data_IF_959013432511
#
_entry.id   IF_959013432511
#
_cell.length_a   1.000
_cell.length_b   1.000
_cell.length_c   1.000
_cell.angle_alpha   90.00
_cell.angle_beta   90.00
_cell.angle_gamma   90.00
#
_symmetry.space_group_name_H-M   'P 1'
#
loop_
_entity.id
_entity.type
_entity.pdbx_description
1 polymer ?
#
# COMPACT_ATOMS: atom_id res chain seq x y z
N UNK A 1 5.91 -1.33 45.97
CA UNK A 1 6.35 -1.45 45.05
C UNK A 1 6.22 -2.60 44.59
N UNK A 2 4.85 -2.95 43.75
CA UNK A 2 4.13 -3.97 43.19
C UNK A 2 4.05 -3.96 41.61
N UNK A 3 4.42 -4.01 40.73
CA UNK A 3 4.36 -3.58 39.65
C UNK A 3 4.07 -5.16 38.99
N UNK A 4 2.80 -6.33 39.00
CA UNK A 4 2.73 -7.38 38.43
C UNK A 4 1.15 -7.02 37.69
N UNK A 5 1.26 -6.19 36.67
CA UNK A 5 0.02 -7.05 35.44
C UNK A 5 0.93 -7.19 34.27
N UNK A 6 0.96 -8.84 34.86
CA UNK A 6 1.21 -9.54 33.39
C UNK A 6 0.26 -9.28 32.35
N UNK A 7 0.34 -8.71 31.40
CA UNK A 7 -0.63 -8.63 30.16
C UNK A 7 0.26 -9.79 29.36
N UNK A 8 -0.24 -10.99 29.23
CA UNK A 8 0.30 -11.71 28.08
C UNK A 8 -0.79 -11.53 27.46
N UNK A 9 -0.78 -11.67 25.66
CA UNK A 9 -1.70 -11.99 24.52
C UNK A 9 -1.34 -10.09 23.71
N UNK A 10 -0.65 -10.96 22.68
CA UNK A 10 -0.01 -10.51 21.19
C UNK A 10 -0.89 -9.54 20.33
N UNK A 11 -0.55 -8.55 20.77
CA UNK A 11 -0.65 -7.12 19.93
C UNK A 11 0.42 -6.41 19.35
N UNK A 12 1.35 -7.15 18.63
CA UNK A 12 2.83 -6.53 18.34
C UNK A 12 3.00 -6.86 17.13
N UNK A 13 2.25 -7.62 16.42
CA UNK A 13 1.39 -7.90 14.90
C UNK A 13 0.93 -6.54 14.45
N UNK A 14 0.34 -5.63 14.87
CA UNK A 14 -0.60 -4.71 14.17
C UNK A 14 0.55 -4.15 13.23
N UNK A 15 1.15 -4.20 12.50
CA UNK A 15 2.05 -3.29 11.13
C UNK A 15 2.52 -4.13 10.06
N UNK A 16 2.33 -5.01 10.10
CA UNK A 16 3.15 -6.11 8.76
C UNK A 16 2.31 -6.57 8.22
N UNK A 17 1.03 -6.79 7.76
CA UNK A 17 0.58 -6.99 6.28
C UNK A 17 0.13 -8.15 6.22
N UNK A 18 -0.91 -8.97 6.93
CA UNK A 18 -1.74 -10.04 6.76
C UNK A 18 -2.97 -9.75 7.35
N UNK A 19 -4.01 -9.26 6.96
CA UNK A 19 -5.76 -9.63 6.37
C UNK A 19 -5.81 -10.00 5.63
N UNK A 20 -6.64 -10.75 5.37
CA UNK A 20 -6.91 -11.53 3.76
C UNK A 20 -8.43 -10.54 3.41
N UNK A 21 -7.85 -8.70 3.18
CA UNK A 21 -8.79 -7.64 2.31
C UNK A 21 -7.98 -7.01 1.26
N UNK A 22 -8.79 -6.65 0.41
CA UNK A 22 -7.87 -6.08 -0.53
C UNK A 22 -6.71 -4.96 -0.05
N UNK A 23 -5.58 -4.90 -0.18
CA UNK A 23 -4.83 -4.25 -0.16
C UNK A 23 -4.83 -2.55 -0.92
N UNK A 24 -5.13 -1.99 0.09
CA UNK A 24 -5.48 -0.45 -0.20
C UNK A 24 -4.48 0.39 0.07
N UNK A 25 -3.61 0.93 -1.15
CA UNK A 25 -3.12 2.43 -1.32
C UNK A 25 -3.46 3.34 -1.22
N UNK A 26 -2.33 4.36 -0.58
CA UNK A 26 -3.08 5.91 -0.54
C UNK A 26 -1.48 6.82 -1.07
N UNK A 27 -0.42 5.93 -1.40
CA UNK A 27 0.52 7.10 -2.29
C UNK A 27 1.25 5.69 -3.47
N UNK A 28 1.66 6.34 -4.40
CA UNK A 28 2.40 5.47 -5.06
C UNK A 28 3.75 6.21 -5.88
N UNK A 29 4.96 5.65 -6.17
CA UNK A 29 5.80 5.99 -6.51
C UNK A 29 6.08 5.66 -7.93
N UNK A 30 6.00 6.92 -8.88
CA UNK A 30 5.69 7.31 -10.47
C UNK A 30 7.24 6.38 -10.92
N UNK A 31 7.28 5.50 -11.48
CA UNK A 31 8.52 4.47 -11.95
C UNK A 31 9.31 5.53 -13.56
N UNK A 32 8.78 6.31 -14.06
CA UNK A 32 8.71 7.04 -15.01
C UNK A 32 9.81 8.60 -14.41
N UNK A 33 9.44 8.52 -13.27
CA UNK A 33 9.88 10.15 -12.50
C UNK A 33 10.56 10.21 -11.21
N UNK A 34 10.23 9.10 -10.73
CA UNK A 34 10.29 8.53 -9.03
C UNK A 34 9.92 9.84 -8.39
N UNK A 35 8.64 10.29 -8.23
CA UNK A 35 7.99 11.03 -7.84
C UNK A 35 6.70 10.44 -7.02
N UNK A 36 6.71 10.57 -5.54
CA UNK A 36 6.22 10.10 -4.92
C UNK A 36 4.68 10.80 -5.07
N UNK A 37 3.58 10.19 -5.61
CA UNK A 37 2.01 11.09 -6.00
C UNK A 37 1.15 10.15 -4.97
N UNK A 38 0.72 11.00 -4.02
CA UNK A 38 -0.13 11.24 -3.05
C UNK A 38 -1.53 10.60 -3.55
N UNK A 39 -2.54 10.16 -3.57
CA UNK A 39 -3.40 9.43 -3.90
C UNK A 39 -4.69 9.62 -2.93
N UNK A 40 -5.47 10.68 -3.30
CA UNK A 40 -6.68 11.43 -2.59
C UNK A 40 -7.75 9.64 -1.88
N UNK A 41 -7.81 9.22 -3.01
CA UNK A 41 -8.48 7.99 -2.94
C UNK A 41 -8.08 6.81 -2.45
N UNK A 42 -8.30 6.30 -1.78
CA UNK A 42 -7.51 4.54 -1.42
C UNK A 42 -7.67 3.57 -2.99
N UNK A 43 -6.06 3.14 -3.85
CA UNK A 43 -6.17 3.07 -4.80
C UNK A 43 -6.28 0.96 -4.68
N UNK A 44 -6.76 0.33 -5.38
CA UNK A 44 -6.35 -1.32 -5.20
C UNK A 44 -6.11 -2.06 -6.79
N UNK A 45 -6.52 -3.41 -6.47
CA UNK A 45 -5.62 -4.01 -7.68
C UNK A 45 -7.15 -3.82 -9.01
N UNK A 46 -6.07 -3.49 -10.00
CA UNK A 46 -7.42 -3.03 -11.51
C UNK A 46 -7.34 -1.89 -11.28
N UNK A 47 -7.10 -0.73 -10.57
CA UNK A 47 -6.95 0.55 -10.63
C UNK A 47 -6.15 1.55 -11.45
N UNK A 48 -6.26 2.40 -12.14
CA UNK A 48 -5.83 3.18 -13.11
C UNK A 48 -5.19 4.64 -12.45
N UNK A 49 -3.85 4.83 -12.17
CA UNK A 49 -3.70 5.37 -11.01
C UNK A 49 -2.96 6.65 -12.75
N UNK A 50 -2.79 8.06 -12.40
CA UNK A 50 -2.06 8.79 -13.13
C UNK A 50 -1.27 9.70 -12.49
N UNK A 51 -0.04 10.20 -12.96
CA UNK A 51 1.18 10.70 -12.21
C UNK A 51 0.82 12.07 -12.44
N UNK A 52 0.13 12.67 -11.12
CA UNK A 52 -0.02 14.40 -11.38
C UNK A 52 1.85 15.25 -11.64
N UNK A 53 3.00 14.56 -11.68
CA UNK A 53 3.97 14.85 -11.76
C UNK A 53 3.93 15.01 -13.70
N UNK A 54 4.79 14.01 -13.98
CA UNK A 54 4.66 13.32 -15.45
C UNK A 54 3.86 13.28 -16.19
N UNK A 55 2.42 13.08 -16.22
CA UNK A 55 1.34 12.98 -16.56
C UNK A 55 1.61 11.36 -16.91
N UNK A 56 2.52 10.78 -16.33
CA UNK A 56 2.01 9.16 -17.06
C UNK A 56 0.99 8.27 -15.78
N UNK A 57 0.35 7.38 -17.21
CA UNK A 57 -0.54 6.56 -16.95
C UNK A 57 -0.22 5.30 -16.40
N UNK A 58 -0.68 4.52 -15.58
CA UNK A 58 0.14 3.35 -14.71
C UNK A 58 -1.22 2.79 -14.24
N UNK A 59 -1.19 1.44 -14.43
CA UNK A 59 -2.10 0.04 -14.09
C UNK A 59 -1.54 -0.43 -13.32
N UNK A 60 -2.18 -0.62 -12.02
CA UNK A 60 -1.92 -1.14 -11.09
C UNK A 60 -2.54 -2.60 -11.28
N UNK A 61 -1.59 -3.52 -10.51
CA UNK A 61 -1.60 -5.04 -10.44
C UNK A 61 -0.96 -5.48 -9.22
N UNK A 62 -2.07 -6.22 -8.21
CA UNK A 62 -1.77 -6.47 -7.20
C UNK A 62 -1.01 -8.02 -7.64
N UNK A 63 -0.02 -9.00 -7.39
CA UNK A 63 -0.03 -10.45 -7.64
C UNK A 63 -0.79 -11.01 -6.47
N UNK A 64 -0.53 -12.18 -6.57
CA UNK A 64 -1.14 -13.37 -5.33
C UNK A 64 -0.61 -13.31 -4.14
N UNK A 65 1.15 -12.87 -4.78
CA UNK A 65 1.98 -13.02 -3.52
C UNK A 65 2.21 -11.65 -2.96
N UNK A 66 1.10 -10.58 -3.31
CA UNK A 66 0.84 -8.72 -2.45
C UNK A 66 1.51 -8.51 -3.16
N UNK A 67 2.49 -8.32 -4.06
CA UNK A 67 3.26 -7.26 -4.48
C UNK A 67 2.37 -6.49 -5.46
N UNK A 68 2.52 -5.68 -5.35
CA UNK A 68 2.49 -3.97 -6.71
C UNK A 68 3.14 -4.09 -7.66
N UNK A 69 2.68 -4.38 -8.78
CA UNK A 69 2.87 -3.95 -9.84
C UNK A 69 2.65 -2.28 -10.95
N UNK A 70 3.46 -1.70 -11.39
CA UNK A 70 2.79 -0.74 -11.85
C UNK A 70 2.90 -1.15 -13.60
N UNK A 71 1.93 -1.45 -14.41
CA UNK A 71 2.09 -1.22 -15.81
C UNK A 71 1.63 -0.30 -16.51
N UNK A 72 3.01 0.69 -17.23
CA UNK A 72 2.94 2.00 -18.01
C UNK A 72 1.38 1.31 -19.07
N UNK A 73 0.54 2.43 -19.39
CA UNK A 73 -0.22 2.36 -20.65
C UNK A 73 0.60 2.85 -21.87
#
# INVERSE_FOLDING_TARGET
MSNDFQFDDDDFAKDAGAASGTRVFKEFDCPGCNANNPVDDTFTDGDELRCNYCGCEYRVSVNQEGRIRFREL
#
